data_IF_478507853725
#
_entry.id   IF_478507853725
#
_cell.length_a   1.000
_cell.length_b   1.000
_cell.length_c   1.000
_cell.angle_alpha   90.00
_cell.angle_beta   90.00
_cell.angle_gamma   90.00
#
_symmetry.space_group_name_H-M   'P 1'
#
loop_
_entity.id
_entity.type
_entity.pdbx_description
1 polymer ?
#
# COMPACT_ATOMS: atom_id res chain seq x y z
N UNK A 1 17.21 -8.41 3.35
CA UNK A 1 16.95 -7.34 3.88
C UNK A 1 17.28 -6.14 2.70
N UNK A 2 15.75 -5.77 2.12
CA UNK A 2 15.76 -5.04 1.55
C UNK A 2 15.57 -3.65 2.46
N UNK A 3 16.45 -2.61 1.81
CA UNK A 3 16.71 -1.29 2.77
C UNK A 3 16.56 -0.50 1.29
N UNK A 4 15.82 0.44 1.51
CA UNK A 4 15.52 1.97 0.68
C UNK A 4 15.70 2.78 1.58
N UNK A 5 16.27 3.73 1.14
CA UNK A 5 16.85 5.16 2.15
C UNK A 5 16.30 6.32 1.08
N UNK A 6 15.04 5.94 0.71
CA UNK A 6 14.33 6.89 -0.19
C UNK A 6 12.87 6.34 -0.73
N UNK A 7 12.38 6.92 -1.48
CA UNK A 7 10.61 7.04 -2.45
C UNK A 7 10.38 5.19 -3.03
N UNK A 8 9.67 4.38 -2.18
CA UNK A 8 9.32 3.39 -2.83
C UNK A 8 8.01 3.75 -3.71
N UNK A 9 8.47 3.21 -5.40
CA UNK A 9 7.19 3.19 -5.98
C UNK A 9 7.10 1.88 -6.47
N UNK A 10 6.23 1.36 -6.30
CA UNK A 10 5.61 -0.08 -7.29
C UNK A 10 3.91 0.08 -7.51
N UNK A 11 4.38 -0.20 -8.90
CA UNK A 11 2.96 -0.35 -10.36
C UNK A 11 3.00 -1.77 -10.57
N UNK A 12 1.84 -2.46 -10.09
CA UNK A 12 1.52 -3.34 -10.66
C UNK A 12 0.64 -3.36 -11.58
N UNK A 13 1.28 -3.74 -13.16
CA UNK A 13 -0.15 -3.91 -14.11
C UNK A 13 -1.29 -5.03 -13.93
N UNK A 14 -1.44 -5.47 -13.01
CA UNK A 14 -2.28 -6.44 -12.96
C UNK A 14 -2.36 -6.72 -11.09
N UNK A 15 -2.46 -8.11 -10.89
CA UNK A 15 -2.82 -8.25 -9.45
C UNK A 15 -1.55 -7.97 -8.77
N UNK A 16 -1.52 -7.79 -7.26
CA UNK A 16 -0.53 -7.40 -6.46
C UNK A 16 -1.60 -8.37 -5.64
N UNK A 17 -0.74 -9.72 -4.66
CA UNK A 17 -0.89 -10.40 -3.52
C UNK A 17 0.36 -10.34 -2.34
N UNK A 18 0.15 -10.39 -1.19
CA UNK A 18 0.94 -10.11 -0.01
C UNK A 18 0.81 -10.84 1.00
N UNK A 19 1.11 -12.17 1.04
CA UNK A 19 1.40 -12.84 1.75
C UNK A 19 2.35 -12.73 2.72
N UNK A 20 2.12 -13.12 4.29
CA UNK A 20 3.02 -12.51 5.67
C UNK A 20 2.29 -13.97 6.54
N UNK A 21 3.40 -14.95 6.94
CA UNK A 21 3.43 -15.97 7.84
C UNK A 21 3.09 -15.38 8.86
N UNK A 22 3.81 -14.12 9.64
CA UNK A 22 3.51 -13.59 11.03
C UNK A 22 2.95 -12.67 11.12
N UNK A 23 3.66 -11.27 11.25
CA UNK A 23 2.66 -10.07 10.79
C UNK A 23 3.25 -8.93 10.20
N UNK A 24 2.22 -8.31 9.48
CA UNK A 24 2.48 -7.06 8.43
C UNK A 24 2.56 -5.87 9.38
N UNK A 25 3.14 -5.18 9.62
CA UNK A 25 2.96 -3.90 10.29
C UNK A 25 3.52 -2.78 9.21
N UNK A 26 2.79 -1.67 9.35
CA UNK A 26 2.73 -0.96 8.09
C UNK A 26 2.84 0.82 9.20
N UNK A 27 3.94 1.71 8.91
CA UNK A 27 4.07 2.78 9.88
C UNK A 27 4.33 3.67 8.79
N UNK A 28 3.75 5.01 9.13
CA UNK A 28 3.87 6.32 8.21
C UNK A 28 3.72 7.08 9.06
N UNK A 29 4.66 8.61 8.61
CA UNK A 29 4.86 9.69 9.60
C UNK A 29 3.45 10.86 9.35
N UNK A 30 2.83 10.53 8.10
CA UNK A 30 1.96 11.60 7.84
C UNK A 30 0.84 11.09 6.90
N UNK A 31 0.27 10.28 6.33
CA UNK A 31 -0.88 9.79 5.89
C UNK A 31 -0.46 8.44 5.35
N UNK A 32 -1.48 7.57 5.19
CA UNK A 32 -1.62 5.73 4.74
C UNK A 32 -3.13 6.19 4.24
N UNK A 33 -3.02 6.21 2.80
CA UNK A 33 -4.04 6.02 2.53
C UNK A 33 -4.58 5.31 1.29
N UNK A 34 -5.83 4.51 1.69
CA UNK A 34 -6.10 2.97 0.89
C UNK A 34 -7.41 3.50 -0.31
N UNK A 35 -7.14 3.17 -1.42
CA UNK A 35 -8.13 3.73 -2.50
C UNK A 35 -8.28 2.89 -3.26
N UNK A 36 -9.53 2.90 -3.61
CA UNK A 36 -10.19 1.07 -3.94
C UNK A 36 -11.22 1.84 -4.71
N UNK A 37 -11.19 2.03 -6.70
CA UNK A 37 -11.90 2.21 -7.23
C UNK A 37 -13.62 1.87 -7.14
N UNK A 38 -13.52 0.37 -6.87
CA UNK A 38 -15.31 -0.15 -7.26
C UNK A 38 -15.19 -0.70 -5.33
N UNK A 39 -14.52 -1.53 -4.91
CA UNK A 39 -14.62 -2.10 -3.76
C UNK A 39 -13.51 -2.37 -2.55
N UNK A 40 -13.60 -2.13 -1.21
CA UNK A 40 -12.95 -2.60 -0.34
C UNK A 40 -13.16 -3.59 0.40
N UNK A 41 -12.57 -4.22 0.70
CA UNK A 41 -12.88 -5.78 2.12
C UNK A 41 -12.08 -6.12 2.65
N UNK A 42 -12.32 -5.84 3.76
CA UNK A 42 -11.27 -6.19 5.02
C UNK A 42 -11.76 -7.37 5.99
N UNK A 43 -11.13 -8.51 5.30
CA UNK A 43 -11.55 -9.60 6.42
C UNK A 43 -10.84 -9.78 7.40
N UNK A 44 -10.60 -10.14 8.68
CA UNK A 44 -10.03 -10.53 10.07
C UNK A 44 -11.11 -11.53 10.71
N UNK A 45 -9.99 -13.06 11.35
CA UNK A 45 -10.68 -14.03 11.82
C UNK A 45 -11.26 -13.62 13.00
N UNK A 46 -10.85 -12.09 13.82
CA UNK A 46 -11.26 -12.48 15.49
C UNK A 46 -11.99 -10.73 15.31
N UNK A 47 -10.80 -9.79 15.01
CA UNK A 47 -11.09 -8.90 15.21
C UNK A 47 -10.31 -7.40 14.32
N UNK A 48 -11.38 -6.66 14.23
CA UNK A 48 -10.96 -5.33 13.49
C UNK A 48 -11.07 -4.09 14.49
N UNK A 49 -9.58 -3.58 14.90
CA UNK A 49 -10.23 -2.40 15.59
C UNK A 49 -9.08 -0.68 14.77
N UNK A 50 -10.40 -0.11 14.88
CA UNK A 50 -9.87 1.32 14.25
C UNK A 50 -9.84 2.24 15.51
N UNK A 51 -8.71 2.95 15.75
CA UNK A 51 -8.53 4.45 16.60
C UNK A 51 -8.06 4.89 16.28
N UNK A 52 -8.81 6.30 16.59
CA UNK A 52 -7.81 7.68 16.75
C UNK A 52 -8.00 8.35 18.06
N UNK A 53 -6.90 8.80 18.56
CA UNK A 53 -6.83 9.54 19.91
C UNK A 53 -7.67 8.74 21.08
N UNK A 54 -8.27 9.13 21.76
CA UNK A 54 -8.94 8.41 22.19
C UNK A 54 -10.35 7.77 21.77
N UNK A 55 -10.42 7.76 20.67
CA UNK A 55 -11.80 7.54 19.64
C UNK A 55 -11.85 6.14 19.13
N UNK A 56 -12.63 5.37 19.24
CA UNK A 56 -12.38 3.54 18.74
C UNK A 56 -13.83 2.96 18.21
N UNK A 57 -13.51 2.20 16.97
CA UNK A 57 -14.54 0.73 16.33
C UNK A 57 -13.73 -0.53 16.41
N UNK A 58 -14.42 -1.13 17.43
CA UNK A 58 -14.43 -2.47 17.81
C UNK A 58 -15.23 -3.42 16.94
N UNK A 59 -14.79 -4.24 15.74
CA UNK A 59 -15.59 -5.68 15.54
C UNK A 59 -15.04 -6.60 16.13
N UNK A 60 -15.67 -7.74 16.55
CA UNK A 60 -15.41 -8.90 17.30
C UNK A 60 -16.69 -10.05 17.32
N UNK A 61 -16.13 -11.78 18.00
CA UNK A 61 -17.64 -12.24 17.67
C UNK A 61 -18.58 -11.73 18.63
N UNK A 62 -18.13 -10.68 19.77
CA UNK A 62 -19.00 -9.86 20.83
C UNK A 62 -20.42 -9.26 19.82
N UNK A 63 -19.62 -8.48 19.13
CA UNK A 63 -20.72 -7.65 17.69
C UNK A 63 -19.86 -6.40 17.59
N UNK A 64 -20.19 -5.54 17.92
CA UNK A 64 -19.67 -3.82 17.13
C UNK A 64 -19.79 -2.95 18.65
N UNK A 65 -18.68 -2.55 19.19
CA UNK A 65 -18.18 -1.63 19.82
C UNK A 65 -17.67 -0.27 19.54
N UNK A 66 -18.51 0.69 19.62
CA UNK A 66 -18.21 2.29 19.10
C UNK A 66 -18.26 3.00 20.54
N UNK A 67 -16.67 3.57 20.49
CA UNK A 67 -16.24 4.60 21.59
C UNK A 67 -15.72 6.05 20.61
N UNK A 68 -16.32 7.24 21.81
CA UNK A 68 -16.16 8.36 21.53
C UNK A 68 -16.81 9.55 21.70
N UNK A 69 -15.94 10.80 22.12
CA UNK A 69 -16.53 11.73 22.85
C UNK A 69 -18.00 12.49 21.97
N UNK A 70 -17.59 12.08 21.01
CA UNK A 70 -19.33 12.16 20.06
C UNK A 70 -19.67 10.81 18.73
N UNK A 71 -20.51 10.60 18.50
CA UNK A 71 -21.15 9.51 17.47
C UNK A 71 -22.07 9.92 16.92
N UNK A 72 -21.67 10.75 15.80
CA UNK A 72 -23.05 11.32 14.69
C UNK A 72 -23.43 9.55 13.59
N UNK A 73 -24.45 9.49 13.66
CA UNK A 73 -25.51 8.47 12.96
C UNK A 73 -26.45 9.47 11.87
N UNK A 74 -26.29 9.13 10.50
CA UNK A 74 -26.93 10.32 9.41
C UNK A 74 -27.32 11.26 9.88
N UNK A 75 -26.50 12.24 10.60
CA UNK A 75 -25.88 13.69 10.69
C UNK A 75 -25.46 14.40 9.86
N UNK A 76 -25.08 13.97 8.49
CA UNK A 76 -24.48 14.68 7.27
C UNK A 76 -22.86 14.91 7.95
N UNK A 77 -22.28 15.36 7.47
CA UNK A 77 -20.51 15.77 7.29
C UNK A 77 -20.37 15.63 5.80
N UNK A 78 -18.66 16.02 5.68
CA UNK A 78 -17.62 15.76 4.65
C UNK A 78 -16.36 15.13 4.89
N UNK A 79 -16.54 14.28 4.32
CA UNK A 79 -15.69 12.72 4.22
C UNK A 79 -13.95 13.34 4.29
N UNK A 80 -13.31 13.02 5.21
CA UNK A 80 -11.86 12.98 4.84
C UNK A 80 -11.36 12.79 3.05
N UNK A 81 -10.29 13.62 2.69
CA UNK A 81 -9.61 13.03 1.65
C UNK A 81 -8.03 12.83 1.90
N UNK A 82 -7.36 12.01 1.62
CA UNK A 82 -5.81 11.68 2.05
C UNK A 82 -5.16 12.30 0.61
N UNK A 83 -3.97 12.18 0.91
CA UNK A 83 -2.95 13.34 0.02
C UNK A 83 -2.66 11.98 -0.68
N UNK A 84 -2.76 11.76 -2.46
CA UNK A 84 -2.08 10.87 -3.46
C UNK A 84 -0.50 11.21 -3.48
N UNK A 85 0.23 9.70 -3.18
CA UNK A 85 1.67 9.45 -4.06
C UNK A 85 1.82 9.75 -5.21
N UNK A 86 2.55 11.20 -5.89
CA UNK A 86 2.16 10.95 -7.57
C UNK A 86 3.16 9.88 -7.91
N UNK A 87 2.39 9.03 -9.45
CA UNK A 87 3.30 8.16 -9.67
C UNK A 87 4.39 8.13 -10.37
N UNK A 88 5.79 7.85 -10.10
CA UNK A 88 6.82 8.13 -10.87
C UNK A 88 7.13 6.95 -11.90
N UNK A 89 7.29 7.51 -12.75
CA UNK A 89 7.59 6.22 -14.12
C UNK A 89 8.85 5.80 -13.70
N UNK A 90 8.98 4.19 -13.73
CA UNK A 90 10.30 3.77 -13.93
C UNK A 90 11.33 4.52 -15.13
N UNK A 91 12.78 4.57 -14.61
CA UNK A 91 13.49 4.85 -15.39
C UNK A 91 13.88 3.70 -16.74
N UNK A 92 14.64 4.20 -17.59
CA UNK A 92 15.19 2.92 -18.04
C UNK A 92 16.37 2.42 -17.72
N UNK A 93 16.47 1.40 -17.47
CA UNK A 93 17.84 0.54 -16.82
C UNK A 93 19.28 0.82 -17.52
N UNK A 94 20.05 1.31 -16.69
CA UNK A 94 21.05 1.81 -17.21
C UNK A 94 21.92 0.57 -18.14
N UNK A 95 21.91 0.92 -19.10
CA UNK A 95 23.07 -0.06 -20.33
C UNK A 95 24.04 -0.87 -19.82
N UNK A 96 24.40 -2.23 -19.35
CA UNK A 96 25.16 -2.93 -18.94
C UNK A 96 26.64 -2.49 -19.59
N UNK A 97 27.47 -1.81 -19.11
CA UNK A 97 28.91 -1.52 -19.54
C UNK A 97 30.08 -2.13 -19.18
N UNK A 98 29.00 -3.62 -18.54
CA UNK A 98 30.70 -4.36 -18.43
C UNK A 98 31.42 -4.95 -19.18
N UNK A 99 32.28 -6.28 -19.12
CA UNK A 99 33.30 -7.10 -20.17
C UNK A 99 32.16 -7.56 -21.29
N UNK A 100 31.68 -8.14 -20.87
CA UNK A 100 30.37 -8.55 -21.77
C UNK A 100 29.45 -7.42 -22.39
N UNK A 101 29.72 -6.48 -22.28
CA UNK A 101 28.44 -5.32 -23.36
C UNK A 101 28.96 -5.40 -24.51
N UNK A 102 30.03 -5.71 -25.52
CA UNK A 102 30.74 -5.53 -26.59
C UNK A 102 29.36 -7.23 -26.94
N UNK A 103 29.16 -6.62 -28.52
CA UNK A 103 28.29 -8.09 -29.26
C UNK A 103 29.47 -7.90 -30.33
N UNK A 104 29.91 -9.27 -30.30
CA UNK A 104 30.43 -9.95 -31.55
C UNK A 104 29.56 -10.07 -32.63
N UNK A 105 29.71 -9.41 -33.87
CA UNK A 105 29.27 -9.81 -35.21
C UNK A 105 28.94 -11.55 -35.60
N UNK A 106 28.42 -11.70 -35.54
CA UNK A 106 27.49 -13.03 -35.81
C UNK A 106 28.91 -13.54 -36.84
N UNK A 107 29.11 -14.50 -36.89
CA UNK A 107 30.43 -15.10 -37.95
C UNK A 107 29.57 -15.31 -39.21
N UNK A 108 28.59 -15.10 -39.59
CA UNK A 108 27.80 -15.41 -41.11
C UNK A 108 28.06 -14.74 -42.31
N UNK A 109 28.67 -13.62 -41.61
CA UNK A 109 28.78 -12.19 -43.01
C UNK A 109 30.05 -13.06 -43.56
N UNK A 110 30.32 -13.60 -44.23
CA UNK A 110 31.42 -14.16 -45.31
C UNK A 110 30.79 -13.93 -46.56
#
# INVERSE_FOLDING_TARGET
>A
MIETDADMHQVAGGNRRVDTANNTHVSTGNNYLIDAGSKLVIDAGTTICLKVGGNFITISPSGIEIEGTTVKINCGGMAGKGTEVAKKKAGKPKKYGGPHAVKYPRSDKK
#
